data_IF_066180031224
#
_entry.id   IF_066180031224
#
_cell.length_a   1.000
_cell.length_b   1.000
_cell.length_c   1.000
_cell.angle_alpha   90.00
_cell.angle_beta   90.00
_cell.angle_gamma   90.00
#
_symmetry.space_group_name_H-M   'P 1'
#
loop_
_entity.id
_entity.type
_entity.pdbx_description
1 polymer ?
#
# COMPACT_ATOMS: atom_id res chain seq x y z
N UNK A 1 21.94 -18.05 18.98
CA UNK A 1 20.91 -18.39 18.13
C UNK A 1 19.87 -17.94 17.57
N UNK A 2 20.18 -17.36 16.07
CA UNK A 2 19.65 -16.45 15.46
C UNK A 2 18.37 -17.02 15.09
N UNK A 3 16.98 -16.05 15.03
CA UNK A 3 15.33 -16.88 14.73
C UNK A 3 15.50 -16.35 12.90
N UNK A 4 15.88 -17.28 12.24
CA UNK A 4 15.31 -17.55 10.73
C UNK A 4 13.50 -17.04 10.64
N UNK A 5 14.14 -15.42 10.51
CA UNK A 5 12.46 -14.69 9.62
C UNK A 5 12.35 -15.95 8.54
N UNK A 6 11.75 -16.52 8.33
CA UNK A 6 11.33 -17.54 7.27
C UNK A 6 10.31 -16.77 6.03
N UNK A 7 10.53 -16.67 4.93
CA UNK A 7 10.18 -16.54 3.80
C UNK A 7 8.64 -15.56 3.95
N UNK A 8 8.26 -14.07 4.05
CA UNK A 8 7.74 -13.73 4.16
C UNK A 8 7.18 -13.72 1.90
N UNK A 9 6.01 -14.59 1.62
CA UNK A 9 6.03 -15.02 0.31
C UNK A 9 5.65 -13.77 -0.34
N UNK A 10 5.80 -13.88 -2.01
CA UNK A 10 5.99 -12.87 -2.59
C UNK A 10 5.07 -11.70 -2.97
N UNK A 11 4.33 -11.71 -2.01
CA UNK A 11 3.07 -11.17 -1.63
C UNK A 11 2.88 -9.95 -0.42
N UNK A 12 3.98 -10.77 0.54
CA UNK A 12 3.18 -10.55 1.93
C UNK A 12 4.03 -9.02 1.93
N UNK A 13 4.52 -8.72 1.97
CA UNK A 13 5.44 -6.75 1.87
C UNK A 13 4.81 -6.02 1.51
N UNK A 14 3.95 -5.11 2.22
CA UNK A 14 2.87 -3.78 1.52
C UNK A 14 3.75 -3.12 0.91
N UNK A 15 4.76 -2.46 1.66
CA UNK A 15 4.90 -1.68 1.43
C UNK A 15 6.68 -1.81 0.08
N UNK A 16 6.77 -1.07 -0.79
CA UNK A 16 7.21 -1.21 -1.93
C UNK A 16 8.82 -0.85 -1.86
N UNK A 17 9.05 -0.16 -1.06
CA UNK A 17 10.51 0.68 -1.23
C UNK A 17 11.07 -0.24 0.09
N UNK A 18 9.98 -1.33 0.84
CA UNK A 18 10.54 -2.30 2.13
C UNK A 18 11.26 -3.58 0.95
N UNK A 19 10.52 -3.54 -0.06
CA UNK A 19 11.28 -5.02 -1.12
C UNK A 19 12.87 -5.11 -0.99
N UNK A 20 13.27 -6.07 -1.36
CA UNK A 20 14.79 -6.29 -1.35
C UNK A 20 15.46 -5.29 -2.52
N UNK A 21 16.39 -4.79 -2.57
CA UNK A 21 16.81 -4.09 -3.52
C UNK A 21 17.06 -4.73 -5.24
N UNK A 22 16.97 -6.09 -5.51
CA UNK A 22 17.14 -6.89 -6.14
C UNK A 22 15.49 -7.29 -7.02
N UNK A 23 14.84 -6.54 -6.16
CA UNK A 23 13.12 -6.70 -6.40
C UNK A 23 12.74 -5.23 -6.88
N UNK A 24 13.46 -4.26 -7.13
CA UNK A 24 12.61 -3.02 -7.28
C UNK A 24 13.08 -2.88 -8.61
N UNK A 25 13.11 -3.45 -9.64
CA UNK A 25 13.14 -3.78 -10.99
C UNK A 25 11.36 -3.66 -11.20
N UNK A 26 11.26 -2.94 -12.53
CA UNK A 26 9.87 -2.56 -13.27
C UNK A 26 9.22 -3.97 -12.92
N UNK A 27 10.18 -5.30 -13.68
CA UNK A 27 9.52 -6.49 -13.67
C UNK A 27 9.35 -7.10 -12.40
N UNK A 28 10.06 -7.33 -11.65
CA UNK A 28 9.47 -7.61 -10.10
C UNK A 28 8.61 -6.78 -9.57
N UNK A 29 8.73 -5.42 -9.68
CA UNK A 29 7.15 -4.46 -8.61
C UNK A 29 6.04 -5.00 -9.30
N UNK A 30 6.17 -5.29 -10.87
CA UNK A 30 5.25 -5.34 -11.67
C UNK A 30 4.48 -7.18 -11.18
N UNK A 31 5.61 -7.74 -11.16
CA UNK A 31 5.24 -9.36 -10.63
C UNK A 31 4.88 -9.35 -9.21
N UNK A 32 5.14 -8.70 -8.43
CA UNK A 32 4.84 -8.21 -6.37
C UNK A 32 3.40 -7.81 -7.05
N UNK A 33 2.91 -6.42 -7.97
CA UNK A 33 1.50 -5.92 -7.50
C UNK A 33 0.69 -6.91 -8.03
N UNK A 34 0.95 -7.74 -8.84
CA UNK A 34 0.25 -8.72 -9.52
C UNK A 34 -0.08 -9.84 -8.21
N UNK A 35 1.16 -10.41 -7.63
CA UNK A 35 0.92 -11.52 -7.17
C UNK A 35 0.02 -10.90 -5.62
N UNK A 36 -0.17 -9.69 -5.04
CA UNK A 36 -0.82 -9.12 -3.86
C UNK A 36 -2.10 -9.07 -4.69
N UNK A 37 -2.34 -8.83 -6.19
CA UNK A 37 -3.90 -8.68 -6.40
C UNK A 37 -4.28 -9.95 -6.65
N UNK A 38 -4.06 -10.98 -6.75
CA UNK A 38 -4.47 -12.68 -7.26
C UNK A 38 -5.02 -12.95 -5.40
N UNK A 39 -4.17 -12.54 -4.47
CA UNK A 39 -4.57 -12.65 -3.00
C UNK A 39 -5.62 -11.59 -2.60
N UNK A 40 -6.29 -10.97 -3.65
CA UNK A 40 -7.32 -10.08 -2.62
C UNK A 40 -6.45 -8.73 -1.96
N UNK A 41 -4.78 -8.69 -2.26
CA UNK A 41 -4.51 -7.52 -1.58
C UNK A 41 -3.90 -5.88 -2.52
N UNK A 42 -5.29 -5.12 -2.95
CA UNK A 42 -5.32 -4.40 -4.23
C UNK A 42 -4.72 -3.30 -3.81
N UNK A 43 -3.76 -2.84 -2.88
CA UNK A 43 -3.24 -1.78 -2.05
C UNK A 43 -1.66 -2.38 -1.79
N UNK A 44 -1.20 -1.05 -2.07
CA UNK A 44 0.47 -0.95 -1.76
C UNK A 44 0.94 0.26 -1.37
N UNK A 45 1.58 0.11 -0.25
CA UNK A 45 2.23 1.62 0.16
C UNK A 45 3.32 1.68 -1.06
N UNK A 46 3.70 3.24 -1.36
CA UNK A 46 5.02 3.19 -1.57
C UNK A 46 5.54 4.54 -1.12
N UNK A 47 5.04 5.12 -0.49
CA UNK A 47 6.16 5.77 0.67
C UNK A 47 4.76 6.25 1.62
N UNK A 48 5.19 7.28 2.62
CA UNK A 48 4.26 7.47 3.69
C UNK A 48 3.50 8.67 3.52
N UNK A 49 3.47 8.82 2.49
CA UNK A 49 2.57 10.09 1.46
C UNK A 49 2.12 9.39 -0.48
N UNK A 50 2.44 8.59 -0.02
CA UNK A 50 2.05 7.88 -1.64
C UNK A 50 1.35 6.17 -1.40
N UNK A 51 0.33 6.39 -1.97
CA UNK A 51 -0.65 4.60 -1.95
C UNK A 51 -0.95 4.46 -3.13
N UNK A 52 -0.91 3.23 -3.43
CA UNK A 52 -0.94 2.61 -5.24
C UNK A 52 -2.45 1.66 -4.66
N UNK A 53 -3.17 2.20 -5.40
CA UNK A 53 -4.30 0.90 -5.35
C UNK A 53 -4.75 0.75 -6.90
N UNK A 54 -5.10 -0.74 -6.67
CA UNK A 54 -5.59 -1.49 -8.28
C UNK A 54 -6.92 -1.87 -8.33
N UNK A 55 -7.44 -0.98 -9.49
CA UNK A 55 -8.84 -1.28 -9.71
C UNK A 55 -9.30 -2.72 -9.37
N UNK A 56 -10.34 -3.43 -8.55
CA UNK A 56 -10.97 -4.45 -8.44
C UNK A 56 -12.26 -4.71 -9.12
N UNK A 57 -13.12 -3.52 -9.60
CA UNK A 57 -14.04 -3.40 -9.69
C UNK A 57 -14.94 -4.20 -9.37
N UNK A 58 -15.05 -4.15 -7.80
CA UNK A 58 -15.76 -4.68 -7.21
C UNK A 58 -16.56 -3.81 -6.32
N UNK A 59 -15.11 -3.25 -5.25
CA UNK A 59 -15.80 -2.24 -4.45
C UNK A 59 -14.71 -1.50 -3.79
N UNK A 60 -14.78 -0.14 -3.45
CA UNK A 60 -13.37 0.72 -3.24
C UNK A 60 -13.44 0.26 -1.09
N UNK A 61 -14.52 -0.04 -0.71
CA UNK A 61 -15.01 0.35 0.78
C UNK A 61 -14.47 -1.14 1.29
N UNK A 62 -14.55 -2.27 0.63
CA UNK A 62 -13.79 -4.05 1.02
C UNK A 62 -12.74 -4.33 1.15
N UNK A 63 -11.77 -4.48 2.10
CA UNK A 63 -10.41 -5.08 2.02
C UNK A 63 -10.49 -6.86 1.93
N UNK A 64 -9.51 -7.02 2.57
CA UNK A 64 -9.36 -8.92 1.99
C UNK A 64 -10.21 -9.50 2.91
N UNK A 65 -10.59 -8.96 3.94
CA UNK A 65 -11.37 -9.51 5.24
C UNK A 65 -12.84 -9.03 4.67
N UNK A 66 -13.15 -8.36 4.24
CA UNK A 66 -14.46 -7.54 3.59
C UNK A 66 -14.83 -6.42 4.46
N UNK A 67 -13.95 -6.35 5.44
CA UNK A 67 -14.23 -4.89 6.10
C UNK A 67 -13.32 -3.56 5.61
N UNK A 68 -12.98 -2.65 6.15
CA UNK A 68 -12.28 -1.35 5.51
C UNK A 68 -11.15 -1.31 5.54
N UNK A 69 -10.46 -2.36 6.60
CA UNK A 69 -9.05 -2.37 6.75
C UNK A 69 -8.41 -3.54 5.41
N UNK A 70 -7.50 -2.62 4.86
CA UNK A 70 -6.19 -2.83 3.27
C UNK A 70 -7.69 -2.17 2.10
N UNK A 71 -8.77 -1.99 2.43
CA UNK A 71 -9.09 -1.16 1.33
C UNK A 71 -8.67 -0.16 0.73
N UNK A 72 -9.07 0.25 -0.83
CA UNK A 72 -8.36 1.85 -1.15
C UNK A 72 -9.12 3.13 -0.36
N UNK A 73 -10.41 2.90 0.00
CA UNK A 73 -11.19 3.86 0.77
C UNK A 73 -10.43 3.81 1.93
N UNK A 74 -10.23 2.59 2.88
CA UNK A 74 -9.04 2.83 3.96
C UNK A 74 -8.02 3.45 3.99
N UNK A 75 -6.85 3.12 2.88
CA UNK A 75 -5.77 3.52 2.81
C UNK A 75 -5.75 5.02 2.00
N UNK A 76 -6.83 5.75 1.84
CA UNK A 76 -7.15 6.87 1.49
C UNK A 76 -7.70 7.57 2.34
N UNK A 77 -8.54 7.08 3.33
CA UNK A 77 -8.45 7.89 4.72
C UNK A 77 -7.52 8.34 5.81
N UNK A 78 -6.75 6.79 5.74
CA UNK A 78 -5.03 6.98 6.24
C UNK A 78 -4.41 8.10 5.42
N UNK A 79 -4.35 8.46 4.53
CA UNK A 79 -3.71 9.08 4.12
C UNK A 79 -4.17 10.57 4.16
N UNK A 80 -5.34 10.64 4.52
CA UNK A 80 -6.04 12.20 4.43
C UNK A 80 -5.85 12.10 5.91
N UNK A 81 -5.90 11.44 7.13
CA UNK A 81 -5.38 11.73 8.43
C UNK A 81 -3.92 12.24 8.27
N UNK A 82 -3.06 11.84 7.65
CA UNK A 82 -1.37 12.13 7.86
C UNK A 82 -1.74 12.94 6.90
N UNK A 83 -2.13 13.61 5.99
CA UNK A 83 -2.05 15.32 5.07
C UNK A 83 -2.64 16.26 6.26
N UNK A 84 -3.62 15.97 7.36
CA UNK A 84 -4.60 17.07 7.98
C UNK A 84 -3.73 17.05 9.34
N UNK A 85 -2.85 16.00 9.65
CA UNK A 85 -1.72 15.73 10.88
C UNK A 85 -0.55 16.93 10.18
N UNK A 86 -0.30 16.68 9.60
CA UNK A 86 1.12 17.29 8.62
C UNK A 86 0.29 18.75 8.31
N UNK A 87 -1.05 19.20 8.27
CA UNK A 87 -1.65 20.37 8.15
C UNK A 87 -1.35 21.41 9.18
N UNK A 88 -1.83 20.67 10.39
CA UNK A 88 -1.54 21.50 11.23
C UNK A 88 -0.35 21.63 12.41
N UNK A 89 0.48 20.25 12.15
CA UNK A 89 1.93 20.46 12.63
C UNK A 89 2.64 21.49 11.78
N UNK A 90 3.08 21.44 10.80
CA UNK A 90 3.18 22.45 9.86
C UNK A 90 2.96 23.74 9.20
N UNK A 91 1.62 23.84 9.36
CA UNK A 91 1.14 25.46 8.92
C UNK A 91 1.19 25.34 7.56
N UNK A 92 1.48 24.48 6.61
CA UNK A 92 1.43 24.45 5.18
C UNK A 92 0.15 23.32 4.52
N UNK A 93 -0.04 24.04 3.22
CA UNK A 93 -1.39 23.78 2.93
C UNK A 93 -1.00 22.29 2.49
N UNK A 94 -1.47 21.33 2.33
CA UNK A 94 -1.52 19.95 1.72
C UNK A 94 -2.65 19.61 0.53
N UNK A 95 -1.90 18.71 -0.02
CA UNK A 95 -2.77 18.29 -1.30
C UNK A 95 -2.55 16.76 -1.30
N UNK A 96 -3.73 16.04 -2.02
CA UNK A 96 -3.74 15.00 -2.27
C UNK A 96 -4.23 14.83 -3.53
N UNK A 97 -3.18 14.27 -4.59
CA UNK A 97 -3.46 14.06 -5.92
C UNK A 97 -4.37 12.51 -6.34
N UNK A 98 -5.17 12.12 -6.73
CA UNK A 98 -5.45 11.17 -7.50
C UNK A 98 -5.03 10.98 -9.33
N UNK A 99 -4.39 10.19 -9.77
CA UNK A 99 -3.40 9.92 -10.71
C UNK A 99 -4.51 8.60 -12.07
#
# INVERSE_FOLDING_TARGET
MALNQGGGGAHSQPSLVALPQHLQSDTHLTAHLASRFHVSLPTAQLSSHALVCINTYSSSTKGPDGGKAGSAMGGAEDLADRAYARLGARSENQAIVFL
#
